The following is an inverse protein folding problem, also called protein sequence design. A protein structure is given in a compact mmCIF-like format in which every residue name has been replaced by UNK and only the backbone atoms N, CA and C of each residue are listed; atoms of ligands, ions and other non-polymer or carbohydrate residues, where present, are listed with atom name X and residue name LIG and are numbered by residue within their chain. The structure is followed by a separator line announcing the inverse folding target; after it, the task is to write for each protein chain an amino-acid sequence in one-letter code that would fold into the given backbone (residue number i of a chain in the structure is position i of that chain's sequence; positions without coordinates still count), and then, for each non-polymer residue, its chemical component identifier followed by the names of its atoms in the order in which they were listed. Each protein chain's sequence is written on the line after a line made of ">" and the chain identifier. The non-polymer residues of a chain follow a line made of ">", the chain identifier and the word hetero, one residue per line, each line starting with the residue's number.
data_IF_247640070473
#
_entry.id   IF_247640070473
#
_cell.length_a   1.000
_cell.length_b   1.000
_cell.length_c   1.000
_cell.angle_alpha   90.00
_cell.angle_beta   90.00
_cell.angle_gamma   90.00
#
_symmetry.space_group_name_H-M   'P 1'
#
loop_
_entity.id
_entity.type
_entity.pdbx_description
1 polymer ?
#
# COMPACT_ATOMS: atom_id res chain seq x y z
N UNK A 1 1.05 0.33 0.07
CA UNK A 1 2.65 0.22 0.02
C UNK A 1 2.45 1.78 -0.18
N UNK A 2 4.28 1.86 0.86
CA UNK A 2 4.63 3.40 0.51
C UNK A 2 6.21 2.98 0.43
N UNK A 3 6.83 4.02 -0.60
CA UNK A 3 8.24 3.88 -0.52
C UNK A 3 8.72 5.16 -1.36
N UNK A 4 10.15 5.78 -0.81
CA UNK A 4 10.91 6.64 -1.17
C UNK A 4 11.68 6.17 -2.72
N UNK A 5 11.76 7.28 -3.57
CA UNK A 5 11.80 6.81 -4.96
C UNK A 5 13.84 6.80 -4.99
N UNK A 6 14.48 7.47 -3.72
CA UNK A 6 15.87 7.32 -3.52
C UNK A 6 16.20 6.87 -2.42
N UNK A 7 15.36 5.76 -2.24
CA UNK A 7 16.01 4.60 -1.18
C UNK A 7 16.85 3.72 -1.62
N UNK A 8 18.31 3.90 -0.93
CA UNK A 8 19.52 3.19 -1.65
C UNK A 8 20.03 1.93 -1.08
N UNK A 9 19.22 2.00 0.19
CA UNK A 9 18.97 0.43 1.23
C UNK A 9 18.16 -0.36 0.47
N UNK A 10 16.61 -0.49 -0.01
CA UNK A 10 15.60 -0.71 -0.80
C UNK A 10 15.65 -0.21 -1.81
N UNK A 11 15.67 -1.06 -3.27
CA UNK A 11 15.08 -0.91 -4.36
C UNK A 11 13.79 -0.74 -4.61
N UNK A 12 13.35 0.71 -5.05
CA UNK A 12 12.33 1.11 -5.44
C UNK A 12 11.20 0.00 -6.50
N UNK A 13 12.02 -0.93 -6.58
CA UNK A 13 11.48 -2.15 -7.87
C UNK A 13 10.60 -2.63 -6.24
N UNK A 14 11.15 -2.93 -5.15
CA UNK A 14 10.50 -3.54 -4.79
C UNK A 14 9.27 -3.04 -4.31
N UNK A 15 8.60 -1.83 -4.38
CA UNK A 15 7.63 -1.46 -4.31
C UNK A 15 6.33 -1.66 -5.44
N UNK A 16 6.85 -1.85 -6.58
CA UNK A 16 5.96 -2.61 -7.79
C UNK A 16 6.05 -4.17 -7.67
N UNK A 17 6.60 -4.66 -7.09
CA UNK A 17 6.75 -6.30 -7.27
C UNK A 17 5.71 -6.57 -6.14
N UNK A 18 5.86 -5.96 -4.41
CA UNK A 18 4.75 -5.75 -3.89
C UNK A 18 3.50 -6.04 -3.93
N UNK A 19 3.47 -4.58 -4.91
CA UNK A 19 2.22 -4.37 -5.30
C UNK A 19 1.38 -5.24 -6.18
N UNK A 20 2.27 -5.68 -6.91
CA UNK A 20 1.71 -7.01 -7.98
C UNK A 20 1.42 -8.38 -7.37
N UNK A 21 1.92 -8.84 -6.00
CA UNK A 21 2.03 -10.05 -5.21
C UNK A 21 0.44 -9.87 -4.36
N UNK A 22 0.58 -7.95 -4.10
CA UNK A 22 -0.84 -8.35 -3.40
C UNK A 22 -1.76 -7.78 -4.14
N UNK A 23 -1.57 -7.40 -5.15
CA UNK A 23 -2.87 -7.47 -6.25
C UNK A 23 -3.31 -8.95 -6.38
N UNK A 24 -2.59 -10.20 -6.93
CA UNK A 24 -2.92 -11.27 -7.02
C UNK A 24 -3.81 -11.73 -5.58
N UNK A 25 -3.00 -11.39 -4.45
CA UNK A 25 -4.05 -11.81 -3.60
C UNK A 25 -4.83 -11.35 -3.07
N UNK A 26 -5.59 -10.19 -3.83
CA UNK A 26 -6.35 -9.38 -3.65
C UNK A 26 -7.47 -10.17 -4.38
N UNK A 27 -6.95 -10.04 -5.51
CA UNK A 27 -8.11 -10.53 -6.46
C UNK A 27 -9.00 -12.36 -5.95
N UNK A 28 -7.81 -12.59 -5.16
CA UNK A 28 -8.05 -14.44 -4.75
C UNK A 28 -8.63 -14.48 -3.55
N UNK A 29 -9.07 -13.11 -2.95
CA UNK A 29 -9.85 -13.19 -1.33
C UNK A 29 -11.12 -12.27 -2.10
N UNK A 30 -11.09 -11.33 -2.95
CA UNK A 30 -12.38 -10.91 -3.71
C UNK A 30 -13.33 -11.73 -3.99
N UNK A 31 -14.58 -11.70 -3.72
CA UNK A 31 -15.53 -12.14 -4.49
C UNK A 31 -15.87 -11.72 -6.18
N UNK A 32 -15.70 -10.10 -5.85
CA UNK A 32 -15.69 -9.82 -7.47
C UNK A 32 -15.74 -10.35 -8.56
N UNK A 33 -16.39 -10.72 -9.87
CA UNK A 33 -15.94 -11.75 -11.01
C UNK A 33 -14.98 -10.64 -11.65
N UNK A 34 -14.84 -9.22 -11.59
CA UNK A 34 -14.04 -8.53 -12.50
C UNK A 34 -13.25 -8.74 -11.81
N UNK A 35 -11.70 -8.31 -12.43
CA UNK A 35 -10.09 -8.21 -11.84
C UNK A 35 -10.33 -6.54 -11.67
N UNK A 36 -9.33 -6.26 -10.58
CA UNK A 36 -9.01 -5.36 -9.69
C UNK A 36 -9.02 -3.93 -11.19
N UNK A 37 -9.83 -2.86 -10.98
CA UNK A 37 -9.67 -1.92 -11.67
C UNK A 37 -8.57 -0.94 -11.03
N UNK A 38 -7.62 -0.29 -11.90
CA UNK A 38 -6.34 0.44 -11.85
C UNK A 38 -6.78 2.20 -12.58
N UNK A 39 -6.55 2.93 -10.92
CA UNK A 39 -6.61 4.16 -11.36
C UNK A 39 -5.64 4.59 -12.14
N UNK A 40 -5.55 6.04 -12.63
CA UNK A 40 -4.32 6.93 -12.96
C UNK A 40 -4.07 7.29 -12.26
N UNK A 41 -2.76 7.28 -12.19
CA UNK A 41 -1.39 8.10 -11.06
C UNK A 41 -1.84 9.14 -11.35
N UNK A 42 -1.74 9.49 -9.83
CA UNK A 42 -1.96 10.75 -9.03
C UNK A 42 -0.89 11.58 -8.68
N UNK A 43 0.04 12.86 -9.07
CA UNK A 43 0.84 13.41 -8.71
C UNK A 43 0.02 14.43 -7.62
N UNK A 44 1.02 14.56 -5.85
CA UNK A 44 -0.03 15.23 -5.52
C UNK A 44 1.26 16.20 -4.66
N UNK A 45 1.73 17.45 -4.78
CA UNK A 45 2.38 18.08 -3.91
C UNK A 45 2.02 18.59 -3.00
N UNK A 46 2.96 18.36 -1.94
CA UNK A 46 2.55 19.16 -0.30
C UNK A 46 3.59 20.13 -0.17
N UNK A 47 3.26 20.53 1.15
CA UNK A 47 4.54 21.74 1.43
C UNK A 47 5.95 21.22 1.05
N UNK A 48 5.99 19.63 1.32
CA UNK A 48 7.36 19.40 1.46
C UNK A 48 7.50 18.97 0.03
N UNK A 49 7.42 17.48 0.10
CA UNK A 49 7.85 16.58 -1.34
C UNK A 49 6.53 16.59 -2.10
N UNK A 50 6.25 16.11 -3.03
CA UNK A 50 5.47 15.36 -3.64
C UNK A 50 5.68 13.87 -3.64
N UNK A 51 4.40 13.61 -4.19
CA UNK A 51 4.20 11.82 -4.45
C UNK A 51 3.46 11.43 -5.09
N UNK A 52 3.50 10.17 -5.73
CA UNK A 52 2.69 9.34 -7.06
C UNK A 52 1.99 8.55 -6.18
N UNK A 53 0.79 8.52 -6.55
CA UNK A 53 -0.57 7.72 -5.80
C UNK A 53 -0.86 6.96 -6.68
N UNK A 54 -1.23 5.69 -6.96
CA UNK A 54 -1.81 4.69 -7.69
C UNK A 54 -2.98 3.61 -6.82
N UNK A 55 -4.51 3.80 -7.07
CA UNK A 55 -5.24 3.02 -5.98
C UNK A 55 -5.37 1.67 -7.61
N UNK A 56 -5.75 0.26 -6.51
CA UNK A 56 -6.54 -0.71 -7.09
C UNK A 56 -7.48 -0.73 -6.54
N UNK A 57 -8.88 -1.11 -7.08
CA UNK A 57 -10.18 -1.04 -6.82
C UNK A 57 -10.79 -2.09 -7.06
N UNK A 58 -11.28 -2.89 -6.21
CA UNK A 58 -13.16 -3.58 -6.43
C UNK A 58 -14.08 -2.84 -6.03
N UNK A 59 -15.36 -2.96 -6.80
CA UNK A 59 -16.67 -2.38 -6.77
C UNK A 59 -16.36 -0.65 -6.14
N UNK A 60 -15.51 -0.10 -6.70
CA UNK A 60 -15.23 0.83 -6.60
C UNK A 60 -14.54 1.28 -4.08
N UNK A 61 -14.08 0.46 -4.08
CA UNK A 61 -13.00 0.35 -3.08
C UNK A 61 -12.37 0.23 -2.93
N UNK A 62 -11.05 0.81 -2.35
CA UNK A 62 -9.64 1.13 -2.70
C UNK A 62 -9.08 -0.26 -1.66
N UNK A 63 -8.52 -1.26 -2.66
CA UNK A 63 -8.10 -2.12 -1.57
C UNK A 63 -6.71 -2.35 -1.33
N UNK A 64 -5.98 -1.66 -2.59
CA UNK A 64 -4.56 -1.67 -2.31
C UNK A 64 -4.62 -0.06 -3.00
N UNK A 65 -2.85 0.47 -2.23
CA UNK A 65 -2.81 2.09 -2.56
C UNK A 65 -0.78 1.82 -2.69
N UNK A 66 -0.49 2.12 -3.81
CA UNK A 66 0.69 2.32 -3.58
C UNK A 66 1.00 4.29 -3.95
N UNK A 67 2.14 4.52 -3.04
CA UNK A 67 2.71 5.60 -2.56
C UNK A 67 4.06 6.09 -3.00
N UNK A 68 4.28 6.62 -3.87
CA UNK A 68 5.89 6.81 -4.44
C UNK A 68 6.22 8.31 -3.79
N UNK A 69 6.82 8.05 -2.44
CA UNK A 69 7.32 9.60 -2.24
C UNK A 69 8.87 10.12 -3.15
N UNK A 70 8.70 11.04 -3.65
CA UNK A 70 10.06 11.73 -4.80
C UNK A 70 10.54 12.24 -3.73
N UNK A 71 12.37 12.13 -4.02
CA UNK A 71 13.43 12.27 -3.44
C UNK A 71 13.72 11.56 -2.04
N UNK A 72 12.61 10.76 -1.83
CA UNK A 72 12.68 10.25 -0.13
C UNK A 72 13.75 9.24 -0.40
N UNK A 73 14.61 9.07 0.91
CA UNK A 73 15.52 8.15 0.52
C UNK A 73 14.92 6.71 1.58
N UNK A 74 16.15 6.36 2.49
CA UNK A 74 15.67 5.19 3.37
C UNK A 74 15.00 6.11 4.05
N UNK A 75 14.20 6.77 4.97
CA UNK A 75 13.59 7.60 6.05
C UNK A 75 11.88 6.88 5.77
N UNK A 76 11.28 7.71 6.93
CA UNK A 76 9.92 7.73 7.00
C UNK A 76 9.72 9.42 7.13
N UNK A 77 8.43 9.60 6.09
CA UNK A 77 8.08 10.81 5.46
C UNK A 77 7.41 11.26 6.53
N UNK A 78 7.44 12.40 6.48
CA UNK A 78 6.65 13.57 8.00
C UNK A 78 7.01 13.46 9.46
N UNK A 79 8.00 12.41 9.51
CA UNK A 79 8.28 12.33 10.59
C UNK A 79 8.86 13.47 11.44
N UNK A 80 9.54 13.09 12.81
CA UNK A 80 10.58 14.31 13.56
C UNK A 80 11.82 14.15 13.42
N UNK A 81 12.44 14.40 12.34
CA UNK A 81 13.79 15.16 12.17
C UNK A 81 14.86 15.22 13.28
N UNK A 82 14.41 15.33 13.99
CA UNK A 82 15.15 14.80 15.24
C UNK A 82 15.46 13.31 16.06
N UNK A 83 14.71 12.06 15.29
CA UNK A 83 15.19 10.80 15.00
C UNK A 83 15.46 10.29 14.11
N UNK A 84 16.47 9.62 13.89
CA UNK A 84 17.19 8.49 12.84
C UNK A 84 16.36 7.87 12.14
N UNK A 85 16.45 7.99 10.66
CA UNK A 85 15.24 7.33 9.65
C UNK A 85 14.25 7.78 9.36
N UNK A 86 13.78 9.27 9.70
CA UNK A 86 12.97 10.33 10.23
C UNK A 86 13.68 11.55 8.78
N UNK A 87 12.27 11.87 7.91
CA UNK A 87 12.53 13.05 7.12
C UNK A 87 11.39 13.86 7.76
N UNK A 88 11.40 14.91 7.92
CA UNK A 88 10.32 16.06 8.71
C UNK A 88 9.55 16.44 7.36
N UNK A 89 9.87 16.72 6.13
CA UNK A 89 9.40 16.92 4.90
C UNK A 89 8.13 16.57 4.96
N UNK A 90 6.94 16.62 5.08
CA UNK A 90 5.33 16.03 4.37
C UNK A 90 6.06 15.55 3.10
N UNK A 91 5.29 14.72 2.79
CA UNK A 91 3.56 14.10 3.33
C UNK A 91 4.01 13.73 4.59
N UNK A 92 2.81 13.05 5.70
CA UNK A 92 2.93 12.98 6.99
C UNK A 92 2.66 11.34 6.30
N UNK A 93 3.60 10.61 6.83
CA UNK A 93 3.43 8.94 5.75
C UNK A 93 2.21 7.91 7.12
N UNK A 94 2.59 8.77 8.11
CA UNK A 94 1.20 8.06 9.47
C UNK A 94 -0.16 8.69 9.08
N UNK A 95 -0.57 9.82 8.24
CA UNK A 95 -1.62 10.43 8.24
C UNK A 95 -1.88 9.82 6.94
N UNK A 96 -1.05 9.27 6.38
CA UNK A 96 -1.70 8.70 4.61
C UNK A 96 -2.20 7.53 4.66
N UNK A 97 -1.46 6.73 5.71
CA UNK A 97 -1.39 5.20 6.22
C UNK A 97 -3.33 5.41 7.21
N UNK A 98 -3.26 6.11 8.11
CA UNK A 98 -4.30 6.22 8.61
C UNK A 98 -5.83 6.14 7.95
N UNK A 99 -5.43 7.17 6.99
CA UNK A 99 -6.94 7.73 5.88
C UNK A 99 -6.95 6.57 5.25
N UNK A 100 -6.23 5.70 5.25
CA UNK A 100 -6.35 4.32 4.22
C UNK A 100 -7.31 3.54 4.75
N UNK A 101 -6.35 2.96 6.02
CA UNK A 101 -6.97 2.26 6.64
C UNK A 101 -8.36 2.41 8.03
N UNK A 102 -8.43 3.32 7.92
CA UNK A 102 -9.80 4.35 8.50
C UNK A 102 -11.31 3.72 7.37
N UNK A 103 -11.04 3.94 6.26
CA UNK A 103 -12.21 3.10 5.72
C UNK A 103 -12.39 1.52 5.58
N UNK A 104 -11.93 0.93 6.65
CA UNK A 104 -11.77 -0.57 6.93
C UNK A 104 -11.92 -0.81 7.96
N UNK A 105 -13.64 -0.92 8.73
CA UNK A 105 -13.96 -1.84 10.08
C UNK A 105 -13.66 -3.19 10.18
N UNK A 106 -12.93 -4.07 10.99
CA UNK A 106 -13.10 -5.13 11.27
C UNK A 106 -14.54 -5.46 11.82
N UNK A 107 -15.06 -6.52 11.32
CA UNK A 107 -16.35 -7.10 11.22
C UNK A 107 -15.85 -7.82 12.41
N UNK A 108 -16.73 -7.48 14.29
CA UNK A 108 -16.79 -8.11 14.77
C UNK A 108 -17.22 -9.70 15.38
N UNK A 109 -16.43 -10.64 15.25
CA UNK A 109 -16.37 -12.01 15.14
C UNK A 109 -15.43 -12.67 13.94
N UNK A 110 -14.47 -11.92 12.60
CA UNK A 110 -14.43 -12.92 11.82
C UNK A 110 -12.32 -13.19 12.67
N UNK A 111 -13.05 -14.25 13.63
CA UNK A 111 -11.01 -14.83 13.64
C UNK A 111 -11.14 -15.95 12.34
N UNK A 112 -10.29 -15.54 11.79
CA UNK A 112 -10.20 -16.41 10.82
C UNK A 112 -9.00 -17.19 11.55
N UNK A 113 -9.63 -18.91 11.86
CA UNK A 113 -8.64 -20.08 12.43
C UNK A 113 -7.19 -19.92 12.02
N UNK A 114 -6.28 -20.20 12.81
CA UNK A 114 -4.89 -20.23 12.23
C UNK A 114 -5.12 -21.57 11.34
N UNK A 115 -4.33 -21.53 10.14
CA UNK A 115 -4.14 -22.02 8.80
C UNK A 115 -5.54 -22.62 8.29
N UNK A 116 -6.46 -21.81 8.50
CA UNK A 116 -7.86 -21.72 6.98
C UNK A 116 -6.77 -20.40 5.87
N UNK A 117 -6.35 -20.13 6.11
CA UNK A 117 -5.64 -18.59 4.75
C UNK A 117 -5.08 -19.00 4.05
N UNK A 118 -3.97 -20.21 4.52
CA UNK A 118 -2.85 -21.23 4.06
C UNK A 118 -3.68 -22.28 2.84
N UNK A 119 -4.69 -22.80 2.89
CA UNK A 119 -5.34 -23.41 2.27
C UNK A 119 -6.05 -22.43 1.14
N UNK A 120 -6.43 -21.33 1.37
CA UNK A 120 -7.17 -20.69 0.15
C UNK A 120 -6.06 -20.24 -0.77
N UNK A 121 -4.78 -19.79 -0.05
CA UNK A 121 -3.83 -19.38 -0.90
C UNK A 121 -3.23 -20.16 -1.92
N UNK A 122 -3.06 -21.64 -1.16
CA UNK A 122 -2.85 -22.74 -2.11
C UNK A 122 -3.40 -22.76 -2.94
N UNK A 123 -4.79 -22.54 -3.14
CA UNK A 123 -5.48 -23.23 -4.13
C UNK A 123 -5.65 -22.38 -5.03
N UNK A 124 -5.78 -21.11 -4.85
CA UNK A 124 -5.42 -19.71 -5.15
C UNK A 124 -4.23 -19.63 -6.89
N UNK A 125 -3.26 -20.08 -6.52
CA UNK A 125 -1.59 -20.28 -6.67
C UNK A 125 -1.99 -21.60 -7.75
N UNK A 126 -2.75 -22.30 -7.56
CA UNK A 126 -2.67 -23.87 -8.47
C UNK A 126 -3.32 -24.14 -9.57
N UNK A 127 -4.41 -23.16 -9.75
CA UNK A 127 -5.49 -22.89 -10.68
C UNK A 127 -5.03 -22.02 -11.45
#
# INVERSE_FOLDING_TARGET
>A
MMHGDHDSAVNPLNADQIIEQFREVAQAVTTAPAPLAESAERRVTTSGRTYRQRDYLSENRVLLRKIIVEGLGHAWSGGDARHAFNDAAEPDASQLIWEFVSEFRRSPGQRVPAGAWWSQLLRAVRG
#
